data_IF_895278641961
#
_entry.id   IF_895278641961
#
_cell.length_a   1.000
_cell.length_b   1.000
_cell.length_c   1.000
_cell.angle_alpha   90.00
_cell.angle_beta   90.00
_cell.angle_gamma   90.00
#
_symmetry.space_group_name_H-M   'P 1'
#
loop_
_entity.id
_entity.type
_entity.pdbx_description
1 polymer ?
#
# COMPACT_ATOMS: atom_id res chain seq x y z
N UNK A 1 -9.90 -9.69 -20.44
CA UNK A 1 -10.85 -8.82 -20.12
C UNK A 1 -11.01 -7.85 -21.80
N UNK A 2 -12.08 -7.95 -22.30
CA UNK A 2 -12.34 -7.12 -23.16
C UNK A 2 -11.92 -5.78 -23.20
N UNK A 3 -11.69 -4.81 -24.06
CA UNK A 3 -11.57 -3.38 -24.21
C UNK A 3 -12.49 -2.99 -25.19
N UNK A 4 -13.32 -1.85 -25.55
CA UNK A 4 -14.02 -0.71 -26.58
C UNK A 4 -13.07 -0.01 -27.07
N UNK A 5 -13.30 0.64 -28.29
CA UNK A 5 -13.00 2.18 -28.43
C UNK A 5 -13.89 2.80 -28.41
N UNK A 6 -14.11 3.42 -27.58
CA UNK A 6 -14.70 4.49 -26.94
C UNK A 6 -14.94 6.10 -28.22
N UNK A 7 -16.12 6.68 -28.39
CA UNK A 7 -16.74 7.97 -29.10
C UNK A 7 -15.48 8.90 -28.72
N UNK A 8 -14.46 8.90 -27.80
CA UNK A 8 -13.38 9.83 -27.29
C UNK A 8 -11.95 9.29 -28.06
N UNK A 9 -12.30 8.02 -28.77
CA UNK A 9 -10.84 7.86 -29.84
C UNK A 9 -9.83 6.49 -28.60
N UNK A 10 -10.24 6.67 -27.31
CA UNK A 10 -9.45 5.90 -26.15
C UNK A 10 -10.13 4.41 -26.20
N UNK A 11 -9.43 3.51 -25.82
CA UNK A 11 -9.69 1.95 -25.46
C UNK A 11 -10.41 2.00 -23.61
N UNK A 12 -11.26 1.86 -23.62
CA UNK A 12 -11.94 1.67 -22.32
C UNK A 12 -11.98 -0.16 -21.48
N UNK A 13 -12.28 -0.33 -20.45
CA UNK A 13 -12.33 -1.81 -19.96
C UNK A 13 -14.28 -1.85 -20.52
N UNK A 14 -14.68 -2.84 -21.07
CA UNK A 14 -15.79 -4.03 -21.04
C UNK A 14 -16.69 -3.80 -19.92
N UNK A 15 -18.08 -3.11 -20.28
CA UNK A 15 -18.83 -2.37 -19.01
C UNK A 15 -18.77 -1.28 -18.82
N UNK A 16 -17.88 -0.61 -18.90
CA UNK A 16 -17.68 1.27 -18.78
C UNK A 16 -18.76 1.49 -19.92
N UNK A 17 -19.21 2.84 -19.27
CA UNK A 17 -20.31 3.42 -19.85
C UNK A 17 -19.98 4.87 -19.75
N UNK A 18 -20.44 5.59 -20.74
CA UNK A 18 -19.98 7.33 -21.08
C UNK A 18 -21.08 7.82 -19.92
N UNK A 19 -20.63 8.72 -19.32
CA UNK A 19 -21.38 9.53 -18.16
C UNK A 19 -22.00 10.85 -19.01
N UNK A 20 -23.07 11.17 -17.72
CA UNK A 20 -23.54 12.82 -18.34
C UNK A 20 -22.75 13.70 -18.64
N UNK A 21 -21.07 13.56 -17.58
CA UNK A 21 -20.62 14.53 -17.87
C UNK A 21 -19.11 14.17 -19.05
N UNK A 22 -19.85 13.29 -20.08
CA UNK A 22 -19.43 13.20 -21.31
C UNK A 22 -18.01 12.53 -20.61
N UNK A 23 -18.08 11.75 -19.70
CA UNK A 23 -16.67 10.44 -19.59
C UNK A 23 -16.94 9.34 -19.13
N UNK A 24 -16.13 8.27 -19.42
CA UNK A 24 -16.14 7.30 -19.68
C UNK A 24 -16.07 6.54 -17.99
N UNK A 25 -16.92 6.05 -17.77
CA UNK A 25 -16.89 5.25 -16.35
C UNK A 25 -16.72 4.08 -15.95
N UNK A 26 -16.19 3.54 -15.09
CA UNK A 26 -16.55 1.92 -15.21
C UNK A 26 -17.64 1.09 -14.66
N UNK A 27 -17.70 0.17 -14.67
CA UNK A 27 -18.88 -0.70 -14.84
C UNK A 27 -19.69 -0.64 -12.78
N UNK A 28 -20.58 -0.31 -12.68
CA UNK A 28 -21.31 -0.33 -11.12
C UNK A 28 -20.61 1.58 -10.45
N UNK A 29 -20.16 1.96 -11.35
CA UNK A 29 -20.25 3.54 -11.02
C UNK A 29 -21.51 4.21 -11.04
N UNK A 30 -21.97 5.40 -10.44
CA UNK A 30 -23.10 5.85 -9.86
C UNK A 30 -23.09 7.24 -10.23
N UNK A 31 -23.93 8.40 -10.66
CA UNK A 31 -23.72 10.01 -10.36
C UNK A 31 -24.36 10.18 -9.09
N UNK A 32 -23.62 10.86 -7.98
CA UNK A 32 -23.82 10.96 -6.89
C UNK A 32 -24.97 11.94 -6.77
N UNK A 33 -25.53 12.80 -5.28
CA UNK A 33 -26.27 14.35 -5.40
C UNK A 33 -25.23 15.07 -5.53
N UNK A 34 -23.61 15.14 -5.60
CA UNK A 34 -22.52 15.94 -5.55
C UNK A 34 -22.30 16.31 -6.78
N UNK A 35 -23.15 15.56 -7.68
CA UNK A 35 -22.93 15.75 -9.23
C UNK A 35 -21.46 14.94 -9.80
N UNK A 36 -21.29 13.81 -8.98
CA UNK A 36 -20.09 13.54 -9.28
C UNK A 36 -19.94 11.79 -9.54
N UNK A 37 -19.58 11.44 -10.34
CA UNK A 37 -19.63 9.78 -10.48
C UNK A 37 -18.63 9.06 -9.39
N UNK A 38 -19.71 7.99 -8.53
CA UNK A 38 -18.51 7.63 -7.33
C UNK A 38 -18.48 5.79 -7.89
N UNK A 39 -17.68 5.10 -7.48
CA UNK A 39 -17.64 4.02 -7.32
C UNK A 39 -19.22 3.21 -6.93
N UNK A 40 -19.75 2.19 -7.20
CA UNK A 40 -20.87 1.30 -6.68
C UNK A 40 -20.41 0.96 -5.12
N UNK A 41 -19.01 0.84 -4.71
CA UNK A 41 -18.79 0.92 -3.61
C UNK A 41 -18.46 1.71 -2.30
N UNK A 42 -18.60 3.02 -2.62
CA UNK A 42 -19.17 4.08 -2.22
C UNK A 42 -20.61 4.60 -1.48
N UNK A 43 -20.27 4.61 -0.06
CA UNK A 43 -21.78 5.71 0.41
C UNK A 43 -21.31 6.92 1.41
N UNK A 44 -22.38 7.90 1.19
CA UNK A 44 -22.52 9.25 1.43
C UNK A 44 -22.37 8.52 3.10
N UNK A 45 -21.58 9.71 3.44
CA UNK A 45 -21.32 10.31 5.23
C UNK A 45 -21.76 11.08 5.50
N UNK A 46 -22.37 11.50 6.88
CA UNK A 46 -23.14 12.51 7.69
C UNK A 46 -21.91 13.71 7.14
N UNK A 47 -21.15 13.75 6.72
CA UNK A 47 -20.15 14.98 5.95
C UNK A 47 -20.71 15.43 5.00
N UNK A 48 -21.80 14.53 4.39
CA UNK A 48 -22.07 15.17 2.91
C UNK A 48 -21.43 14.44 1.87
N UNK A 49 -20.02 13.70 1.97
CA UNK A 49 -19.38 13.48 1.25
C UNK A 49 -19.24 12.18 0.93
N UNK A 50 -18.93 11.37 0.11
CA UNK A 50 -18.68 9.87 -0.34
C UNK A 50 -17.24 9.43 0.64
N UNK A 51 -18.13 8.64 0.67
CA UNK A 51 -16.66 7.47 1.62
C UNK A 51 -16.41 5.87 1.14
N UNK A 52 -15.58 5.26 0.64
CA UNK A 52 -15.60 3.66 1.02
C UNK A 52 -16.83 2.76 1.51
N UNK A 53 -17.54 2.02 1.21
CA UNK A 53 -18.18 1.16 1.39
C UNK A 53 -17.88 0.72 2.76
N UNK A 54 -18.34 0.77 3.78
CA UNK A 54 -18.56 0.00 5.43
C UNK A 54 -17.36 1.21 6.39
N UNK A 55 -16.99 2.46 5.44
CA UNK A 55 -16.22 3.32 6.12
C UNK A 55 -17.11 3.79 7.27
N UNK A 56 -16.48 4.50 8.58
CA UNK A 56 -17.03 5.25 9.89
C UNK A 56 -16.51 5.89 10.52
N UNK A 57 -17.53 7.42 11.00
CA UNK A 57 -17.24 8.44 11.22
C UNK A 57 -16.30 8.15 13.09
N UNK A 58 -15.45 8.23 13.06
CA UNK A 58 -13.99 7.55 13.88
C UNK A 58 -14.30 8.83 15.28
N UNK A 59 -13.94 8.51 16.44
CA UNK A 59 -14.41 9.45 17.75
C UNK A 59 -13.66 10.94 17.35
N UNK A 60 -12.85 11.08 16.66
CA UNK A 60 -11.58 11.49 15.93
C UNK A 60 -12.19 12.86 15.16
N UNK A 61 -13.64 12.51 15.08
CA UNK A 61 -14.25 13.07 14.08
C UNK A 61 -13.66 12.68 12.43
N UNK A 62 -13.12 11.86 12.41
CA UNK A 62 -12.90 11.35 11.11
C UNK A 62 -13.43 10.05 10.04
N UNK A 63 -13.26 9.97 8.91
CA UNK A 63 -13.65 8.98 8.25
C UNK A 63 -12.46 7.27 8.39
N UNK A 64 -12.96 6.62 9.20
CA UNK A 64 -11.93 5.25 8.94
C UNK A 64 -12.29 4.30 7.80
N UNK A 65 -11.32 3.27 6.94
CA UNK A 65 -11.73 2.22 6.57
C UNK A 65 -12.64 1.26 7.34
N UNK A 66 -13.23 0.16 7.09
CA UNK A 66 -13.88 -1.10 7.60
C UNK A 66 -13.05 -1.50 8.43
N UNK A 67 -13.13 -2.43 9.23
CA UNK A 67 -11.93 -2.49 10.07
C UNK A 67 -10.89 -1.88 10.40
N UNK A 68 -10.37 -0.97 10.68
CA UNK A 68 -10.11 0.23 11.55
C UNK A 68 -10.28 0.09 12.81
N UNK A 69 -9.16 0.55 13.84
CA UNK A 69 -9.63 0.40 15.33
C UNK A 69 -8.90 1.33 16.05
N UNK A 70 -9.27 2.12 17.32
CA UNK A 70 -8.72 2.58 18.25
C UNK A 70 -7.96 2.27 18.99
N UNK A 71 -6.33 2.29 18.69
CA UNK A 71 -5.22 1.93 19.27
C UNK A 71 -5.33 3.05 20.84
N UNK A 72 -4.33 1.83 21.70
CA UNK A 72 -4.31 2.84 23.28
C UNK A 72 -3.35 4.19 22.70
N UNK A 73 -3.09 4.36 21.84
CA UNK A 73 -2.11 5.55 21.25
C UNK A 73 -3.13 6.72 20.95
N UNK A 74 -4.68 6.58 21.44
CA UNK A 74 -5.37 7.36 20.63
C UNK A 74 -5.49 7.76 19.19
N UNK A 75 -4.78 6.54 18.30
CA UNK A 75 -5.43 7.22 16.68
C UNK A 75 -5.72 5.59 16.40
N UNK A 76 -6.51 5.87 14.96
CA UNK A 76 -6.79 4.88 14.31
C UNK A 76 -5.51 3.77 13.22
N UNK A 77 -5.95 2.80 13.70
CA UNK A 77 -5.16 1.65 12.90
C UNK A 77 -5.77 0.90 11.85
N UNK A 78 -5.23 0.48 11.18
CA UNK A 78 -5.88 -0.70 9.97
C UNK A 78 -6.55 -1.91 10.33
N UNK A 79 -6.91 -2.56 9.88
CA UNK A 79 -7.19 -3.71 10.28
C UNK A 79 -5.83 -5.02 10.31
N UNK A 80 -6.32 -5.85 11.31
CA UNK A 80 -4.54 -6.43 11.34
C UNK A 80 -3.47 -5.82 12.32
N UNK A 81 -3.40 -5.04 12.59
CA UNK A 81 -2.46 -4.13 12.60
C UNK A 81 -2.22 -4.26 14.12
N UNK A 82 -0.99 -4.38 14.79
CA UNK A 82 -0.91 -4.97 16.66
C UNK A 82 0.15 -4.05 16.91
N UNK A 83 0.10 -3.45 18.68
CA UNK A 83 0.83 -3.23 19.11
C UNK A 83 1.99 -3.97 19.38
N UNK A 84 3.09 -3.44 18.76
CA UNK A 84 4.66 -3.98 18.89
C UNK A 84 4.89 -3.46 20.08
N UNK A 85 6.47 -4.51 21.03
CA UNK A 85 7.04 -4.90 21.94
C UNK A 85 7.79 -3.48 22.15
N UNK A 86 8.12 -2.81 20.86
CA UNK A 86 8.80 -1.12 21.15
C UNK A 86 6.99 -0.19 21.60
N UNK A 87 6.19 -0.64 21.77
CA UNK A 87 5.28 0.21 21.96
C UNK A 87 4.83 1.07 21.17
N UNK A 88 4.47 0.43 19.86
CA UNK A 88 4.10 0.79 18.89
C UNK A 88 3.22 0.37 17.76
N UNK A 89 2.07 1.15 17.15
CA UNK A 89 1.45 0.11 16.71
C UNK A 89 2.11 -0.22 15.07
N UNK A 90 2.13 -1.30 14.63
CA UNK A 90 3.03 -1.68 13.50
C UNK A 90 1.06 -2.62 12.68
N UNK A 91 0.95 -2.35 11.21
CA UNK A 91 0.31 -3.03 10.19
C UNK A 91 0.62 -4.52 10.30
N UNK A 92 -0.77 -5.83 9.78
CA UNK A 92 -0.06 -6.90 9.51
C UNK A 92 1.20 -6.99 8.52
N UNK A 93 1.56 -8.10 9.38
CA UNK A 93 3.00 -8.39 7.81
C UNK A 93 4.33 -7.77 8.75
N UNK A 94 4.24 -6.96 9.24
CA UNK A 94 5.76 -6.74 10.21
C UNK A 94 6.02 -8.04 11.43
N UNK A 95 6.91 -8.05 12.06
CA UNK A 95 7.79 -9.25 12.74
C UNK A 95 9.25 -8.64 13.59
N UNK A 96 9.41 -9.00 14.84
CA UNK A 96 10.21 -8.95 15.57
C UNK A 96 11.28 -9.41 15.22
N UNK A 97 12.19 -9.33 14.82
CA UNK A 97 14.01 -9.74 14.25
C UNK A 97 14.60 -10.04 15.81
N UNK A 98 15.50 -10.63 15.48
CA UNK A 98 15.99 -11.38 16.34
C UNK A 98 17.59 -10.32 16.98
N UNK A 99 17.66 -9.35 16.66
CA UNK A 99 18.43 -7.94 16.11
C UNK A 99 17.51 -6.86 17.65
N UNK A 100 16.46 -7.30 17.90
CA UNK A 100 15.30 -6.28 18.65
C UNK A 100 14.64 -5.59 17.58
N UNK A 101 14.37 -5.22 16.50
CA UNK A 101 13.98 -4.59 15.72
C UNK A 101 12.48 -4.83 14.65
N UNK A 102 11.30 -3.97 14.34
CA UNK A 102 10.78 -5.15 13.31
C UNK A 102 11.23 -4.73 11.93
N UNK A 103 10.55 -5.37 11.44
CA UNK A 103 10.97 -5.96 10.01
C UNK A 103 9.62 -5.89 8.93
N UNK A 104 9.74 -5.68 7.78
CA UNK A 104 8.77 -5.91 6.95
C UNK A 104 8.86 -7.31 6.72
N UNK A 105 7.54 -7.83 6.00
CA UNK A 105 7.24 -9.50 6.12
C UNK A 105 8.04 -10.17 4.77
N UNK A 106 8.58 -11.29 6.00
CA UNK A 106 9.36 -12.28 4.38
C UNK A 106 10.64 -11.94 4.53
N UNK A 107 11.03 -10.59 5.68
CA UNK A 107 12.88 -10.21 5.65
C UNK A 107 13.66 -11.33 6.19
N UNK A 108 15.13 -12.02 5.94
CA UNK A 108 15.85 -12.89 6.54
C UNK A 108 16.78 -11.76 6.90
N UNK A 109 17.42 -12.76 7.72
CA UNK A 109 18.61 -12.46 8.21
C UNK A 109 20.17 -12.89 7.33
N UNK A 110 20.78 -11.83 6.92
CA UNK A 110 21.71 -12.10 6.19
C UNK A 110 23.22 -12.96 6.79
N UNK A 111 24.06 -13.14 6.18
CA UNK A 111 25.47 -13.52 6.70
C UNK A 111 26.15 -12.08 7.35
N UNK A 112 25.63 -11.24 6.77
CA UNK A 112 26.23 -9.73 7.29
C UNK A 112 25.66 -9.50 8.79
N UNK A 113 24.56 -10.23 8.99
CA UNK A 113 23.68 -9.85 10.48
C UNK A 113 22.87 -8.90 10.03
N UNK A 114 22.63 -8.84 9.29
CA UNK A 114 21.06 -7.33 8.60
C UNK A 114 20.32 -8.00 8.20
N UNK A 115 18.83 -7.04 8.86
CA UNK A 115 17.77 -8.19 7.98
C UNK A 115 17.70 -7.34 6.54
N UNK A 116 17.37 -8.35 5.27
CA UNK A 116 17.69 -7.74 3.83
C UNK A 116 15.68 -8.43 3.95
N UNK A 117 15.27 -7.27 2.79
CA UNK A 117 13.96 -7.63 1.90
C UNK A 117 13.49 -9.18 1.07
N UNK A 118 12.24 -9.42 1.26
CA UNK A 118 12.27 -10.93 0.61
C UNK A 118 13.12 -10.20 -0.71
N UNK A 119 13.54 -11.80 -1.31
CA UNK A 119 14.52 -12.01 -2.30
C UNK A 119 15.61 -11.03 -2.82
N UNK A 120 15.94 -10.35 -1.80
CA UNK A 120 17.02 -9.74 -1.99
C UNK A 120 18.73 -10.92 -2.15
N UNK A 121 19.57 -10.67 -2.65
CA UNK A 121 20.74 -12.01 -2.93
C UNK A 121 21.93 -11.30 -2.61
N UNK A 122 22.98 -12.05 -2.43
CA UNK A 122 24.74 -11.59 -1.82
C UNK A 122 25.36 -11.47 -3.49
N UNK A 123 25.43 -10.52 -3.61
CA UNK A 123 26.25 -10.14 -4.94
C UNK A 123 27.49 -10.93 -4.45
N UNK A 124 28.75 -10.57 -5.95
CA UNK A 124 29.68 -10.89 -5.74
C UNK A 124 30.68 -9.90 -5.34
N UNK A 125 30.22 -8.61 -5.26
CA UNK A 125 31.35 -7.68 -4.34
C UNK A 125 31.17 -8.12 -2.83
N UNK A 126 30.07 -8.88 -2.39
CA UNK A 126 29.91 -9.50 -0.97
C UNK A 126 29.05 -8.41 -0.23
N UNK A 127 28.08 -7.86 -0.72
CA UNK A 127 27.17 -7.18 -0.32
C UNK A 127 25.85 -7.85 -0.65
N UNK A 128 24.32 -7.28 0.50
CA UNK A 128 23.22 -7.87 -0.31
C UNK A 128 22.21 -7.10 -1.00
N UNK A 129 21.99 -7.24 -2.23
CA UNK A 129 21.17 -6.27 -3.19
C UNK A 129 19.59 -6.53 -3.40
N UNK A 130 18.71 -5.40 -3.45
CA UNK A 130 17.67 -6.39 -3.62
C UNK A 130 16.94 -6.79 -4.91
N UNK A 131 15.86 -7.56 -5.16
CA UNK A 131 15.54 -7.92 -6.31
C UNK A 131 15.22 -6.80 -7.20
N UNK A 132 16.09 -7.57 -8.35
CA UNK A 132 15.99 -6.63 -9.60
C UNK A 132 17.25 -5.92 -9.85
N UNK A 133 18.47 -5.55 -8.85
CA UNK A 133 19.59 -5.02 -9.19
C UNK A 133 20.07 -6.20 -10.31
N UNK A 134 21.16 -5.65 -11.05
CA UNK A 134 22.23 -6.08 -12.19
C UNK A 134 23.73 -5.52 -11.99
N UNK A 135 24.91 -6.26 -12.41
CA UNK A 135 25.99 -5.67 -12.20
C UNK A 135 26.30 -5.03 -13.22
N UNK A 136 26.11 -3.78 -13.38
CA UNK A 136 26.52 -2.68 -14.67
C UNK A 136 28.24 -3.18 -15.28
N UNK A 137 28.24 -2.49 -16.44
CA UNK A 137 29.17 -2.57 -17.12
C UNK A 137 30.52 -1.95 -16.47
N UNK A 138 30.18 -0.88 -15.35
CA UNK A 138 31.40 -0.11 -14.74
C UNK A 138 31.64 -1.44 -13.50
N UNK A 139 31.15 -2.32 -13.21
CA UNK A 139 31.29 -3.07 -12.23
C UNK A 139 30.66 -3.21 -11.07
N UNK A 140 29.74 -2.05 -10.90
CA UNK A 140 28.90 -2.08 -9.17
C UNK A 140 27.56 -2.30 -9.73
N UNK A 141 26.94 -2.88 -8.64
CA UNK A 141 25.60 -3.24 -9.07
C UNK A 141 24.54 -2.09 -9.14
N UNK A 142 23.52 -2.13 -10.08
CA UNK A 142 22.57 -0.87 -10.42
C UNK A 142 21.22 -1.40 -9.97
N UNK A 143 21.09 -0.95 -8.64
CA UNK A 143 19.57 -1.10 -8.04
C UNK A 143 18.45 -0.22 -8.29
N UNK A 144 17.10 -1.51 -8.01
CA UNK A 144 16.19 -0.30 -8.13
C UNK A 144 15.75 0.93 -7.76
N UNK A 145 15.52 1.91 -8.19
CA UNK A 145 14.58 3.12 -7.29
C UNK A 145 13.59 2.08 -6.78
N UNK A 146 13.58 3.29 -5.05
CA UNK A 146 12.64 2.53 -4.16
C UNK A 146 13.18 1.97 -3.34
N UNK A 147 13.46 0.27 -4.05
CA UNK A 147 14.04 -0.92 -3.18
C UNK A 147 14.90 -0.67 -2.17
N UNK A 148 16.24 0.28 -3.11
CA UNK A 148 17.35 0.59 -1.66
C UNK A 148 16.87 1.32 -0.77
N UNK A 149 16.21 2.06 -0.96
CA UNK A 149 15.19 2.84 0.30
C UNK A 149 14.89 1.82 1.19
N UNK A 150 13.95 1.44 0.76
CA UNK A 150 13.26 0.30 1.14
C UNK A 150 14.16 -0.70 2.26
N UNK A 151 15.12 -1.73 1.33
CA UNK A 151 15.81 -2.18 2.37
C UNK A 151 16.68 -1.10 3.56
N UNK A 152 17.02 0.14 3.08
CA UNK A 152 17.46 0.84 4.10
C UNK A 152 16.80 0.84 5.14
N UNK A 153 15.45 1.19 4.60
CA UNK A 153 14.32 1.25 6.36
C UNK A 153 14.00 -0.31 6.85
N UNK A 154 14.26 -1.40 5.94
CA UNK A 154 13.97 -2.52 6.71
C UNK A 154 14.97 -3.09 7.34
N UNK A 155 16.10 -2.88 7.39
CA UNK A 155 17.55 -2.55 8.13
C UNK A 155 17.60 -1.97 9.22
N UNK A 156 16.54 -0.36 9.53
CA UNK A 156 16.01 -0.08 10.76
C UNK A 156 15.01 -0.96 11.40
N UNK A 157 14.54 0.14 12.25
CA UNK A 157 13.51 -0.59 13.04
C UNK A 157 12.63 0.22 12.38
N UNK A 158 11.29 -0.82 11.36
CA UNK A 158 10.19 -0.66 10.50
C UNK A 158 9.02 -0.35 11.36
N UNK A 159 8.70 1.18 11.42
CA UNK A 159 6.55 0.90 11.39
C UNK A 159 6.57 0.89 10.12
N UNK A 160 5.89 -0.62 10.13
CA UNK A 160 5.46 -0.78 8.55
C UNK A 160 4.39 0.07 9.03
#
# INVERSE_FOLDING_TARGET
MGKFLGIDGKYHEEGSFLGVDGKYHPAGSFLGSDGKYHSGKSTIGVDGKYHGKGSFLGVDGKYHPAGSFLGSDGKYHPQGAFLGADGKYHPQGCFLGADGKYHYEGSFLGSDGRYHLPESFLGSDGKYHPKGSFLGVNGRYEEPIGLAKKEKENQGNVIC
#
